data_IF_034604243820
#
_entry.id   IF_034604243820
#
_cell.length_a   1.000
_cell.length_b   1.000
_cell.length_c   1.000
_cell.angle_alpha   90.00
_cell.angle_beta   90.00
_cell.angle_gamma   90.00
#
_symmetry.space_group_name_H-M   'P 1'
#
loop_
_entity.id
_entity.type
_entity.pdbx_description
1 polymer ?
#
# COMPACT_ATOMS: atom_id res chain seq x y z
N UNK A 1 1.74 -11.11 -11.44
CA UNK A 1 1.87 -10.74 -10.40
C UNK A 1 3.50 -11.14 -10.42
N UNK A 2 4.05 -10.08 -9.41
CA UNK A 2 5.45 -9.89 -9.55
C UNK A 2 5.82 -11.09 -8.05
N UNK A 3 6.96 -11.84 -8.39
CA UNK A 3 7.11 -12.58 -7.91
C UNK A 3 8.96 -12.14 -7.48
N UNK A 4 8.55 -11.74 -6.00
CA UNK A 4 9.84 -11.35 -5.31
C UNK A 4 10.54 -11.81 -4.16
N UNK A 5 10.88 -13.77 -4.53
CA UNK A 5 11.31 -14.74 -3.78
C UNK A 5 12.77 -14.00 -3.19
N UNK A 6 13.55 -13.01 -3.32
CA UNK A 6 14.92 -12.59 -2.90
C UNK A 6 14.42 -11.31 -1.87
N UNK A 7 12.72 -11.41 -1.95
CA UNK A 7 12.65 -9.77 -1.14
C UNK A 7 13.21 -8.42 -1.25
N UNK A 8 13.22 -8.10 -2.20
CA UNK A 8 14.11 -7.23 -2.88
C UNK A 8 13.38 -6.25 -2.76
N UNK A 9 11.88 -6.13 -3.01
CA UNK A 9 10.69 -5.20 -3.31
C UNK A 9 10.62 -5.22 -1.16
N UNK A 10 9.84 -6.26 -0.86
CA UNK A 10 9.85 -6.22 1.02
C UNK A 10 10.79 -5.67 1.31
N UNK A 11 12.23 -5.56 1.60
CA UNK A 11 12.87 -4.95 2.35
C UNK A 11 13.16 -3.70 1.91
N UNK A 12 13.17 -2.99 0.62
CA UNK A 12 12.89 -1.51 0.13
C UNK A 12 11.92 -0.70 1.26
N UNK A 13 10.59 -1.44 0.85
CA UNK A 13 9.57 -0.81 1.98
C UNK A 13 9.71 -0.97 2.88
N UNK A 14 10.67 -1.85 3.80
CA UNK A 14 11.31 -1.59 5.41
C UNK A 14 10.17 -2.82 5.75
N UNK A 15 9.14 -3.49 5.06
CA UNK A 15 8.17 -4.04 5.28
C UNK A 15 8.59 -5.77 6.36
N UNK A 16 7.49 -5.45 7.54
CA UNK A 16 8.35 -6.64 8.42
C UNK A 16 6.65 -7.35 9.01
N UNK A 17 6.03 -6.85 8.09
CA UNK A 17 4.36 -7.49 8.58
C UNK A 17 3.32 -8.14 7.33
N UNK A 18 3.11 -9.25 7.22
CA UNK A 18 2.21 -10.20 6.40
C UNK A 18 0.60 -10.08 7.03
N UNK A 19 -0.50 -9.19 6.12
CA UNK A 19 -0.41 -8.58 5.27
C UNK A 19 -0.26 -7.31 5.50
N UNK A 20 0.55 -6.65 4.25
CA UNK A 20 0.73 -4.79 4.04
C UNK A 20 0.21 -4.24 3.26
N UNK A 21 -0.11 -3.17 3.02
CA UNK A 21 -0.90 -2.20 1.55
C UNK A 21 -0.33 -1.14 1.48
N UNK A 22 0.10 -0.74 0.82
CA UNK A 22 0.96 0.63 0.65
C UNK A 22 -0.21 1.25 -0.30
N UNK A 23 -0.58 2.31 -0.61
CA UNK A 23 -1.42 3.55 -1.45
C UNK A 23 -0.96 4.20 -1.87
N UNK A 24 0.01 4.33 -3.02
CA UNK A 24 0.72 5.33 -3.64
C UNK A 24 -0.36 6.39 -4.66
N UNK A 25 -0.08 7.52 -4.64
CA UNK A 25 -0.58 8.59 -5.45
C UNK A 25 0.18 8.67 -7.08
N UNK A 26 -0.41 9.24 -7.89
CA UNK A 26 -0.09 9.56 -9.16
C UNK A 26 1.17 10.03 -8.76
N UNK A 27 1.83 10.71 -8.02
CA UNK A 27 3.15 11.62 -8.25
C UNK A 27 4.00 10.10 -7.45
N UNK A 28 3.82 9.28 -7.24
CA UNK A 28 4.92 8.06 -6.61
C UNK A 28 4.83 8.35 -5.00
N UNK A 29 3.72 9.30 -4.31
CA UNK A 29 4.05 9.17 -2.67
C UNK A 29 2.93 8.59 -2.27
N UNK A 30 3.88 7.70 -1.08
CA UNK A 30 2.63 6.85 -0.15
C UNK A 30 2.03 8.15 0.57
N UNK A 31 0.39 7.79 0.23
CA UNK A 31 -0.56 8.29 0.98
C UNK A 31 -0.96 7.80 2.01
N UNK A 32 -1.16 6.52 2.00
CA UNK A 32 -1.33 5.39 3.52
C UNK A 32 -0.47 4.03 3.20
N UNK A 33 -0.61 3.60 4.63
CA UNK A 33 0.20 2.09 4.81
C UNK A 33 -1.36 1.62 5.79
N UNK A 34 -1.62 0.70 5.93
CA UNK A 34 -2.16 -0.51 6.15
C UNK A 34 -1.39 -1.96 6.60
N UNK A 35 -1.52 -1.76 7.62
CA UNK A 35 -0.74 -3.46 8.25
C UNK A 35 -1.92 -4.38 8.80
N UNK A 36 -1.42 -5.22 8.67
CA UNK A 36 -2.56 -6.49 8.99
C UNK A 36 -3.62 -6.62 8.15
N UNK A 37 -4.66 -7.83 8.44
CA UNK A 37 -5.38 -8.06 7.64
C UNK A 37 -6.93 -6.95 8.15
N UNK A 38 -7.84 -6.82 7.40
CA UNK A 38 -8.90 -6.02 7.59
C UNK A 38 -8.64 -4.56 6.98
N UNK A 39 -10.11 -3.68 7.58
CA UNK A 39 -9.72 -1.97 7.39
C UNK A 39 -10.24 -2.09 5.72
N UNK A 40 -10.95 -2.99 4.85
CA UNK A 40 -10.90 -2.67 3.81
C UNK A 40 -11.58 -1.30 3.40
N UNK A 41 -12.91 -1.21 4.15
CA UNK A 41 -13.95 0.03 3.64
C UNK A 41 -13.15 1.10 4.34
N UNK A 42 -11.89 1.46 5.05
CA UNK A 42 -11.40 2.76 5.27
C UNK A 42 -9.93 2.32 3.84
N UNK A 43 -9.55 1.48 3.97
CA UNK A 43 -8.51 1.33 2.16
C UNK A 43 -9.31 1.91 1.24
N UNK A 44 -10.58 1.81 1.01
CA UNK A 44 -11.32 1.78 -0.22
C UNK A 44 -11.47 3.32 0.20
N UNK A 45 -11.97 4.30 0.71
CA UNK A 45 -12.59 5.61 1.35
C UNK A 45 -11.15 6.34 1.18
N UNK A 46 -9.87 5.77 1.14
CA UNK A 46 -8.40 6.45 0.92
C UNK A 46 -8.45 6.74 -0.62
N UNK A 47 -8.45 4.97 -1.29
CA UNK A 47 -8.57 5.42 -3.04
C UNK A 47 -9.07 6.05 -3.19
N UNK A 48 -10.96 6.19 -2.63
CA UNK A 48 -11.32 7.20 -3.70
C UNK A 48 -11.19 8.98 -2.97
N UNK A 49 -10.49 8.57 -2.17
CA UNK A 49 -9.79 10.62 -1.74
C UNK A 49 -8.85 10.81 -2.66
N UNK A 50 -7.98 9.82 -3.09
CA UNK A 50 -7.07 9.81 -3.79
C UNK A 50 -7.19 9.90 -5.19
N UNK A 51 -8.58 9.48 -5.65
CA UNK A 51 -8.68 9.86 -7.07
C UNK A 51 -9.30 10.88 -7.16
N UNK A 52 -10.16 11.71 -6.26
CA UNK A 52 -10.97 12.52 -6.44
C UNK A 52 -9.86 14.13 -6.35
N UNK A 53 -8.44 13.78 -5.72
CA UNK A 53 -7.47 14.83 -5.54
C UNK A 53 -6.78 14.89 -6.78
N UNK A 54 -7.25 15.78 -7.82
CA UNK A 54 -6.80 15.85 -9.50
C UNK A 54 -6.25 17.38 -9.26
#
# INVERSE_FOLDING_TARGET
MPIDNEFSIWNRYGNRYWPAMYLIDKRGIIRYVKIGEGGYSETERQIQALLADD
#
